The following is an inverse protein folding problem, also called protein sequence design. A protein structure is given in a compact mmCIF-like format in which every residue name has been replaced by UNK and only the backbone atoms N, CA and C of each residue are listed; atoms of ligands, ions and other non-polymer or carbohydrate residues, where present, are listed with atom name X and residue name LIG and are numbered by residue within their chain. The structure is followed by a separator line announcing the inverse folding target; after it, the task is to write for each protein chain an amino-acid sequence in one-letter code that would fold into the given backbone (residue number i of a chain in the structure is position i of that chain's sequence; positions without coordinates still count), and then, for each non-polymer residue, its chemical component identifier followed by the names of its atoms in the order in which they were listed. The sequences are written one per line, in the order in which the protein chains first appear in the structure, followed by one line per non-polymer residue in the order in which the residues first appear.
data_IF_278506633492
#
_entry.id   IF_278506633492
#
_cell.length_a   1.000
_cell.length_b   1.000
_cell.length_c   1.000
_cell.angle_alpha   90.00
_cell.angle_beta   90.00
_cell.angle_gamma   90.00
#
_symmetry.space_group_name_H-M   'P 1'
#
loop_
_entity.id
_entity.type
_entity.pdbx_description
1 polymer ?
#
# COMPACT_ATOMS: atom_id res chain seq x y z
N UNK A 1 42.17 -12.54 -38.02
CA UNK A 1 41.99 -12.27 -36.15
C UNK A 1 40.49 -11.92 -35.93
N UNK A 2 40.38 -12.93 -34.95
CA UNK A 2 38.53 -13.33 -34.75
C UNK A 2 38.41 -12.80 -33.84
N UNK A 3 37.88 -11.90 -33.63
CA UNK A 3 37.07 -11.11 -32.70
C UNK A 3 35.93 -11.87 -32.13
N UNK A 4 36.01 -12.61 -31.02
CA UNK A 4 34.83 -13.46 -30.42
C UNK A 4 34.40 -12.42 -29.51
N UNK A 5 33.07 -11.94 -29.65
CA UNK A 5 32.31 -11.35 -28.81
C UNK A 5 31.17 -12.52 -28.37
N UNK A 6 32.16 -12.90 -26.78
CA UNK A 6 31.68 -13.19 -25.49
C UNK A 6 30.53 -12.51 -25.00
N UNK A 7 29.32 -12.50 -25.73
CA UNK A 7 27.83 -11.75 -25.10
C UNK A 7 27.72 -12.89 -24.48
N UNK A 8 28.34 -13.21 -23.11
CA UNK A 8 27.56 -13.73 -21.79
C UNK A 8 26.22 -12.96 -21.43
N UNK A 9 25.37 -12.54 -22.18
CA UNK A 9 23.86 -11.97 -21.02
C UNK A 9 23.19 -13.56 -20.56
N UNK A 10 24.01 -13.16 -19.11
CA UNK A 10 23.22 -13.63 -18.16
C UNK A 10 21.58 -13.42 -18.08
N UNK A 11 21.05 -14.03 -18.93
CA UNK A 11 19.73 -13.98 -18.93
C UNK A 11 18.76 -14.50 -17.61
N UNK A 12 18.76 -12.96 -16.71
CA UNK A 12 17.55 -13.29 -15.54
C UNK A 12 16.99 -13.98 -15.80
N UNK A 13 17.00 -15.00 -15.34
CA UNK A 13 15.11 -15.63 -15.97
C UNK A 13 13.77 -14.75 -15.32
N UNK A 14 13.55 -14.11 -16.20
CA UNK A 14 12.23 -12.84 -16.23
C UNK A 14 11.02 -12.91 -15.54
N UNK A 15 10.59 -12.97 -14.43
CA UNK A 15 9.16 -13.48 -13.80
C UNK A 15 8.22 -13.11 -14.37
N UNK A 16 7.29 -13.96 -14.79
CA UNK A 16 5.83 -13.75 -15.48
C UNK A 16 4.94 -12.60 -14.49
N UNK A 17 4.88 -11.09 -14.90
CA UNK A 17 3.90 -10.60 -14.31
C UNK A 17 2.78 -10.89 -13.87
N UNK A 18 2.07 -11.57 -14.48
CA UNK A 18 0.90 -12.45 -13.73
C UNK A 18 1.13 -13.21 -12.40
N UNK A 19 2.32 -13.43 -12.18
CA UNK A 19 2.55 -14.07 -10.98
C UNK A 19 2.26 -12.98 -9.49
N UNK A 20 2.76 -12.21 -10.22
CA UNK A 20 2.98 -11.11 -9.13
C UNK A 20 2.19 -9.47 -8.99
N UNK A 21 2.00 -9.10 -10.11
CA UNK A 21 0.75 -7.86 -10.16
C UNK A 21 -0.53 -8.12 -10.05
N UNK A 22 -1.19 -8.75 -9.91
CA UNK A 22 -2.57 -9.10 -9.19
C UNK A 22 -2.23 -9.31 -8.23
N UNK A 23 -2.10 -10.14 -7.44
CA UNK A 23 -1.63 -10.00 -5.74
C UNK A 23 -1.04 -8.79 -5.19
N UNK A 24 -0.37 -8.30 -5.70
CA UNK A 24 0.30 -6.61 -5.70
C UNK A 24 -0.42 -5.97 -5.34
N UNK A 25 -1.69 -5.20 -6.58
CA UNK A 25 -2.25 -4.49 -6.56
C UNK A 25 -3.60 -4.69 -5.73
N UNK A 26 -3.47 -6.15 -5.17
CA UNK A 26 -4.48 -6.97 -4.36
C UNK A 26 -4.35 -6.00 -2.82
N UNK A 27 -2.94 -7.02 -2.79
CA UNK A 27 -2.20 -6.00 -1.42
C UNK A 27 -2.29 -5.11 -0.89
N UNK A 28 -2.41 -3.97 -1.83
CA UNK A 28 -2.52 -2.48 -2.31
C UNK A 28 -4.11 -1.83 -1.43
N UNK A 29 -5.15 -2.37 -2.41
CA UNK A 29 -6.27 -2.20 -2.27
C UNK A 29 -6.69 -2.49 -0.91
N UNK A 30 -6.13 -3.47 -0.18
CA UNK A 30 -7.40 -3.78 0.82
C UNK A 30 -6.67 -3.22 2.20
N UNK A 31 -5.84 -2.98 2.47
CA UNK A 31 -4.91 -1.49 3.72
C UNK A 31 -6.14 -0.58 3.26
N UNK A 32 -6.38 0.30 1.96
CA UNK A 32 -7.00 1.50 1.92
C UNK A 32 -8.37 1.49 1.97
N UNK A 33 -9.09 0.21 2.25
CA UNK A 33 -10.54 0.34 2.15
C UNK A 33 -10.50 -0.42 4.04
N UNK A 34 -9.34 -0.82 4.54
CA UNK A 34 -9.37 -1.57 6.07
C UNK A 34 -9.44 0.27 6.73
N UNK A 35 -8.76 1.20 6.38
CA UNK A 35 -8.33 2.11 6.82
C UNK A 35 -9.98 3.27 6.66
N UNK A 36 -10.15 3.34 5.46
CA UNK A 36 -11.46 4.06 4.80
C UNK A 36 -12.97 3.36 4.99
N UNK A 37 -13.24 2.63 4.84
CA UNK A 37 -14.39 2.03 5.25
C UNK A 37 -14.65 1.04 6.27
N UNK A 38 -13.61 0.11 6.72
CA UNK A 38 -13.97 -0.99 7.51
C UNK A 38 -13.76 -0.04 9.15
N UNK A 39 -13.10 0.37 9.47
CA UNK A 39 -12.60 1.21 10.76
C UNK A 39 -13.94 1.87 11.26
N UNK A 40 -14.43 2.50 10.01
CA UNK A 40 -16.09 3.13 10.67
C UNK A 40 -17.06 2.24 10.59
N UNK A 41 -16.58 1.41 9.72
CA UNK A 41 -18.15 0.17 10.27
C UNK A 41 -17.54 -0.38 11.31
N UNK A 42 -16.60 -0.49 11.83
CA UNK A 42 -15.76 -1.19 13.31
C UNK A 42 -16.46 -0.26 14.23
N UNK A 43 -15.76 0.44 14.51
CA UNK A 43 -16.12 1.80 15.55
C UNK A 43 -17.47 1.99 15.62
N UNK A 44 -18.55 1.68 14.33
CA UNK A 44 -20.11 1.93 14.66
C UNK A 44 -20.36 0.70 15.21
N UNK A 45 -19.99 -0.39 15.04
CA UNK A 45 -20.34 -1.60 15.57
C UNK A 45 -20.11 -1.72 17.11
N UNK A 46 -18.61 -0.63 17.60
CA UNK A 46 -18.75 -1.12 18.88
C UNK A 46 -18.92 0.10 19.75
N UNK A 47 -20.14 0.69 19.07
CA UNK A 47 -20.68 1.67 20.16
C UNK A 47 -20.45 3.26 20.00
N UNK A 48 -19.34 3.86 19.15
CA UNK A 48 -18.89 5.13 18.78
C UNK A 48 -20.09 6.07 18.05
N UNK A 49 -20.41 6.75 18.51
CA UNK A 49 -21.40 8.24 17.99
C UNK A 49 -20.71 8.33 16.78
N UNK A 50 -21.43 8.58 15.66
CA UNK A 50 -20.94 9.52 14.38
C UNK A 50 -20.16 10.52 14.56
N UNK A 51 -20.29 11.37 14.90
CA UNK A 51 -19.20 12.57 15.66
C UNK A 51 -18.26 12.10 16.27
N UNK A 52 -17.52 11.02 16.81
CA UNK A 52 -16.31 10.74 17.02
C UNK A 52 -15.87 9.87 16.03
N UNK A 53 -16.66 8.95 15.55
CA UNK A 53 -16.19 8.41 13.91
C UNK A 53 -15.40 9.32 12.99
N UNK A 54 -16.45 10.14 12.30
CA UNK A 54 -16.08 11.38 12.02
C UNK A 54 -14.32 11.89 12.67
N UNK A 55 -14.52 12.60 13.86
CA UNK A 55 -13.51 13.39 13.95
C UNK A 55 -12.16 12.18 14.42
N UNK A 56 -12.43 11.25 14.41
CA UNK A 56 -11.30 10.55 14.41
C UNK A 56 -10.89 9.91 13.10
N UNK A 57 -11.60 9.50 12.24
CA UNK A 57 -11.05 8.49 10.81
C UNK A 57 -10.99 9.74 9.57
N UNK A 58 -11.32 11.08 9.79
CA UNK A 58 -10.87 12.02 8.42
C UNK A 58 -9.55 12.11 8.54
N UNK A 59 -8.59 12.23 9.47
CA UNK A 59 -7.21 12.75 9.25
C UNK A 59 -6.87 11.64 8.38
N UNK A 60 -7.33 10.19 8.61
CA UNK A 60 -6.49 8.91 8.66
C UNK A 60 -6.18 9.02 7.22
N UNK A 61 -6.82 9.67 6.14
CA UNK A 61 -7.00 9.56 4.38
C UNK A 61 -5.31 10.60 4.46
N UNK A 62 -5.09 11.56 5.59
CA UNK A 62 -3.70 12.64 4.87
C UNK A 62 -2.67 11.92 4.21
N UNK A 63 -2.14 10.60 5.18
CA UNK A 63 -0.76 10.04 4.47
C UNK A 63 -0.75 9.61 3.04
N UNK A 64 -2.67 9.00 2.38
CA UNK A 64 -2.32 9.23 0.90
C UNK A 64 -2.16 10.29 0.03
N UNK A 65 -2.45 11.73 0.76
CA UNK A 65 -2.56 13.11 0.05
C UNK A 65 -1.17 13.81 0.18
N UNK A 66 -0.73 13.57 1.38
CA UNK A 66 0.90 13.74 1.47
C UNK A 66 1.81 13.20 0.91
N UNK A 67 1.69 11.64 0.57
CA UNK A 67 2.63 11.00 -0.11
C UNK A 67 4.21 11.33 -0.93
N UNK A 68 3.51 12.60 -1.83
CA UNK A 68 4.50 13.02 -2.51
C UNK A 68 5.51 13.79 -1.76
N UNK A 69 5.26 14.05 -0.35
CA UNK A 69 6.06 15.02 0.50
C UNK A 69 7.73 14.00 0.81
N UNK A 70 7.30 12.96 1.00
CA UNK A 70 8.36 11.45 1.30
C UNK A 70 8.60 10.27 0.15
N UNK A 71 7.74 10.59 -0.65
CA UNK A 71 8.26 9.79 -2.19
C UNK A 71 9.82 9.37 -2.58
N UNK A 72 10.23 10.83 -2.30
CA UNK A 72 11.88 10.48 -2.67
C UNK A 72 12.91 10.03 -1.76
N UNK A 73 12.21 9.64 -0.67
CA UNK A 73 12.57 9.12 0.06
C UNK A 73 12.70 7.87 -0.05
N UNK A 74 11.39 7.22 -0.45
CA UNK A 74 11.59 5.81 -0.45
C UNK A 74 12.83 4.97 -1.77
N UNK A 75 13.00 6.22 -2.59
CA UNK A 75 13.78 6.00 -3.72
C UNK A 75 15.44 6.00 -3.30
N UNK A 76 15.46 6.96 -2.07
CA UNK A 76 17.27 6.96 -1.57
C UNK A 76 17.69 5.44 -0.66
N UNK A 77 16.68 5.43 0.36
CA UNK A 77 17.04 4.39 1.54
C UNK A 77 16.76 2.64 0.88
N UNK A 78 15.90 2.82 -0.21
CA UNK A 78 16.14 1.17 -0.36
C UNK A 78 15.87 1.04 -1.50
N UNK A 79 15.92 -0.36 -2.05
CA UNK A 79 14.93 -0.79 -3.75
C UNK A 79 13.17 -0.62 -2.79
N UNK A 80 12.57 -0.67 -4.60
CA UNK A 80 11.33 -0.46 -4.35
C UNK A 80 11.04 -2.30 -3.68
N UNK A 81 11.62 -3.21 -4.25
CA UNK A 81 11.11 -5.02 -3.79
C UNK A 81 11.36 -4.69 -2.34
N UNK A 82 12.12 -4.38 -1.88
CA UNK A 82 12.59 -4.41 0.27
C UNK A 82 11.17 -3.28 0.33
N UNK A 83 11.22 -2.21 -0.04
CA UNK A 83 10.02 -1.32 0.43
C UNK A 83 8.46 -1.81 0.21
N UNK A 84 8.35 -2.32 -0.15
CA UNK A 84 7.20 -3.29 -0.71
C UNK A 84 6.93 -4.48 0.45
N UNK A 85 7.91 -5.20 0.89
CA UNK A 85 7.94 -6.73 1.56
C UNK A 85 7.73 -5.89 3.01
N UNK A 86 8.32 -4.47 3.39
CA UNK A 86 9.09 -4.18 4.66
C UNK A 86 7.02 -3.62 5.05
N UNK A 87 6.80 -3.01 3.96
CA UNK A 87 5.16 -1.80 3.99
C UNK A 87 4.37 -3.30 4.45
N UNK A 88 4.29 -4.36 3.60
CA UNK A 88 3.32 -5.62 4.10
C UNK A 88 3.30 -6.08 5.24
N UNK A 89 4.45 -6.04 5.92
CA UNK A 89 4.80 -6.66 6.85
C UNK A 89 4.02 -6.07 7.91
N UNK A 90 4.87 -4.65 8.16
CA UNK A 90 4.31 -3.57 8.94
C UNK A 90 2.55 -3.47 8.68
N UNK A 91 2.06 -3.59 7.35
CA UNK A 91 0.72 -3.77 7.79
C UNK A 91 0.15 -5.06 8.66
N UNK A 92 0.40 -5.81 8.22
CA UNK A 92 0.35 -7.13 8.91
C UNK A 92 0.24 -7.02 10.55
N UNK A 93 1.29 -6.46 11.04
CA UNK A 93 1.48 -6.15 12.19
C UNK A 93 0.28 -5.34 12.64
N UNK A 94 0.26 -4.24 11.81
CA UNK A 94 -0.96 -3.14 12.18
C UNK A 94 -2.23 -3.77 12.06
N UNK A 95 -2.73 -4.65 11.36
CA UNK A 95 -4.05 -6.05 11.37
C UNK A 95 -3.85 -6.61 12.65
N UNK A 96 -2.87 -7.15 13.21
CA UNK A 96 -2.75 -7.87 14.28
C UNK A 96 -2.72 -6.93 15.87
N UNK A 97 -2.13 -5.66 15.38
CA UNK A 97 -2.10 -5.14 16.68
C UNK A 97 -3.71 -4.06 16.63
N UNK A 98 -4.54 -3.79 15.79
CA UNK A 98 -6.15 -3.24 15.68
C UNK A 98 -6.46 -5.15 16.27
N UNK A 99 -6.24 -5.61 16.26
CA UNK A 99 -7.52 -7.04 16.79
C UNK A 99 -7.34 -7.25 17.84
N UNK A 100 -5.72 -7.35 18.48
CA UNK A 100 -5.46 -7.27 20.03
C UNK A 100 -6.06 -6.85 20.98
N UNK A 101 -6.04 -4.85 20.15
CA UNK A 101 -6.55 -4.61 21.17
C UNK A 101 -8.12 -3.90 21.26
N UNK A 102 -9.11 -4.47 20.03
CA UNK A 102 -10.36 -4.47 19.95
C UNK A 102 -10.94 -4.83 21.50
N UNK A 103 -10.70 -5.39 22.20
CA UNK A 103 -11.59 -6.01 23.16
C UNK A 103 -10.79 -5.35 24.85
N UNK A 104 -9.98 -4.41 24.14
CA UNK A 104 -9.29 -3.82 26.02
C UNK A 104 -10.62 -2.44 25.98
N UNK A 105 -9.94 -1.70 27.28
CA UNK A 105 -10.41 -0.18 27.44
C UNK A 105 -10.30 0.82 26.69
N UNK A 106 -9.24 0.83 26.04
CA UNK A 106 -8.40 2.05 25.58
C UNK A 106 -8.46 1.80 24.14
N UNK A 107 -8.95 0.83 23.91
CA UNK A 107 -9.52 0.32 22.51
C UNK A 107 -9.39 1.79 21.00
N UNK A 108 -10.15 2.30 21.37
CA UNK A 108 -10.29 3.98 20.35
C UNK A 108 -9.00 4.23 20.27
N UNK A 109 -8.10 4.43 20.83
CA UNK A 109 -6.71 5.15 21.01
C UNK A 109 -5.90 4.37 20.42
N UNK A 110 -5.46 2.93 21.52
CA UNK A 110 -4.78 1.95 20.49
C UNK A 110 -5.17 1.75 19.04
N UNK A 111 -6.57 1.56 19.03
CA UNK A 111 -6.75 0.60 17.73
C UNK A 111 -6.14 1.96 16.19
N UNK A 112 -6.51 3.25 16.86
CA UNK A 112 -6.40 4.20 16.02
C UNK A 112 -4.96 4.72 16.01
N UNK A 113 -3.87 4.42 16.81
CA UNK A 113 -2.64 4.43 16.52
C UNK A 113 -2.44 3.70 15.45
N UNK A 114 -2.44 2.41 15.56
CA UNK A 114 -2.63 1.31 14.70
C UNK A 114 -3.13 1.40 13.06
N UNK A 115 -4.21 2.08 13.14
CA UNK A 115 -4.72 2.58 11.53
C UNK A 115 -3.69 3.57 11.21
N UNK A 116 -3.26 4.45 11.70
CA UNK A 116 -2.38 5.60 11.56
C UNK A 116 -0.99 5.16 10.53
N UNK A 117 -0.12 3.80 11.69
CA UNK A 117 0.41 3.33 11.47
C UNK A 117 0.31 2.73 10.11
N UNK A 118 -0.75 1.98 9.53
CA UNK A 118 -1.39 1.05 8.78
C UNK A 118 -1.45 2.27 7.30
N UNK A 119 -2.06 3.59 7.44
CA UNK A 119 -2.04 4.50 6.73
C UNK A 119 -0.89 4.93 5.71
N UNK A 120 0.10 5.25 6.90
CA UNK A 120 1.37 5.57 6.32
C UNK A 120 1.97 4.61 5.51
N UNK A 121 2.13 3.35 6.27
CA UNK A 121 2.36 1.87 5.68
C UNK A 121 2.01 1.39 4.02
N UNK A 122 0.86 2.00 3.94
CA UNK A 122 -0.11 1.66 3.16
C UNK A 122 0.11 2.52 1.38
N UNK A 123 0.42 3.87 2.27
CA UNK A 123 0.90 4.98 1.01
C UNK A 123 2.08 4.93 0.75
N UNK A 124 3.36 4.33 1.74
CA UNK A 124 4.50 3.94 1.60
C UNK A 124 4.57 3.14 0.52
N UNK A 125 3.74 1.95 0.73
CA UNK A 125 3.37 0.99 -0.42
C UNK A 125 3.40 0.80 -1.44
N UNK A 126 1.91 2.16 -2.00
CA UNK A 126 1.77 2.24 -2.91
C UNK A 126 3.11 3.31 -3.99
N UNK A 127 3.62 3.86 -3.19
CA UNK A 127 4.84 4.13 -3.68
C UNK A 127 5.67 3.28 -4.00
N UNK A 128 6.24 2.12 -3.85
CA UNK A 128 7.13 1.64 -3.79
C UNK A 128 6.61 0.60 -5.12
N UNK A 129 5.37 -0.39 -4.78
CA UNK A 129 4.47 -0.67 -5.88
C UNK A 129 4.63 -0.20 -7.00
N UNK A 130 3.91 1.02 -7.33
CA UNK A 130 3.91 1.67 -8.31
C UNK A 130 5.26 2.34 -9.45
N UNK A 131 6.19 2.40 -8.39
CA UNK A 131 7.86 2.70 -8.95
C UNK A 131 8.13 1.01 -9.71
N UNK A 132 8.12 0.09 -8.46
CA UNK A 132 8.06 -1.80 -8.92
C UNK A 132 7.87 -1.69 -10.07
N UNK A 133 7.14 -1.62 -10.51
CA UNK A 133 5.55 -1.75 -11.99
C UNK A 133 6.42 -1.38 -13.19
N UNK A 134 6.67 0.04 -12.87
CA UNK A 134 7.66 1.02 -13.58
C UNK A 134 8.69 0.02 -14.10
N UNK A 135 9.75 -0.40 -12.97
CA UNK A 135 11.02 -1.04 -13.38
C UNK A 135 10.78 -2.34 -14.09
N UNK A 136 10.01 -2.90 -13.26
CA UNK A 136 10.01 -4.54 -13.72
C UNK A 136 9.33 -5.02 -15.09
N UNK A 137 8.64 -3.75 -15.81
CA UNK A 137 7.83 -4.00 -16.77
C UNK A 137 8.26 -3.09 -18.28
N UNK A 138 7.95 -3.17 -19.44
CA UNK A 138 8.16 -2.91 -20.33
C UNK A 138 7.29 -1.99 -20.95
N UNK A 139 7.18 -1.06 -21.79
CA UNK A 139 6.19 -0.10 -22.20
C UNK A 139 4.89 -0.76 -22.52
N UNK A 140 4.85 -2.01 -23.13
CA UNK A 140 4.12 -2.62 -23.72
C UNK A 140 3.31 -3.32 -22.85
N UNK A 141 3.90 -4.20 -21.53
CA UNK A 141 3.30 -4.71 -20.52
C UNK A 141 3.26 -3.60 -19.64
N UNK A 142 3.10 -2.35 -19.60
CA UNK A 142 2.75 -1.87 -19.07
C UNK A 142 1.54 -1.06 -19.23
N UNK A 143 1.70 -1.20 -20.59
CA UNK A 143 -0.16 -0.67 -20.97
C UNK A 143 -0.95 -1.96 -20.95
N UNK A 144 -0.60 -3.36 -21.52
CA UNK A 144 -1.47 -4.07 -20.87
C UNK A 144 -1.52 -4.86 -19.45
N UNK A 145 -0.91 -4.20 -18.39
CA UNK A 145 -1.30 -4.42 -17.11
C UNK A 145 -1.95 -3.62 -15.97
N UNK A 146 -2.00 -2.16 -16.50
CA UNK A 146 -2.69 -1.15 -16.14
C UNK A 146 -4.30 -1.41 -15.84
N UNK A 147 -4.72 -2.36 -17.30
CA UNK A 147 -6.45 -2.94 -16.89
C UNK A 147 -6.34 -3.41 -15.61
N UNK A 148 -5.27 -4.65 -15.71
CA UNK A 148 -5.35 -5.49 -14.79
C UNK A 148 -5.31 -4.86 -13.26
N UNK A 149 -4.26 -4.13 -12.73
CA UNK A 149 -4.04 -3.83 -11.85
C UNK A 149 -4.60 -2.89 -11.15
N UNK A 150 -5.22 -2.32 -11.59
CA UNK A 150 -6.88 -1.71 -11.38
C UNK A 150 -8.25 -2.35 -11.36
N UNK A 151 -8.42 -3.57 -12.03
CA UNK A 151 -9.27 -4.62 -11.52
C UNK A 151 -8.66 -5.27 -10.22
N UNK A 152 -7.42 -5.64 -10.02
CA UNK A 152 -7.18 -6.60 -8.78
C UNK A 152 -7.75 -5.17 -7.74
N UNK A 153 -7.13 -3.91 -7.51
CA UNK A 153 -7.49 -2.78 -6.51
C UNK A 153 -8.34 -2.87 -6.65
N UNK A 154 -9.65 -3.05 -7.45
CA UNK A 154 -11.25 -2.70 -6.78
C UNK A 154 -11.67 -3.96 -6.29
N UNK A 155 -11.07 -5.32 -7.10
CA UNK A 155 -11.55 -6.27 -6.33
C UNK A 155 -11.23 -6.84 -5.01
N UNK A 156 -9.83 -6.05 -4.36
CA UNK A 156 -9.84 -5.92 -2.67
C UNK A 156 -10.38 -5.06 -2.53
N UNK A 157 -10.99 -3.83 -2.90
CA UNK A 157 -11.80 -3.01 -2.43
C UNK A 157 -13.57 -3.99 -1.86
N UNK A 158 -14.21 -4.75 -3.20
CA UNK A 158 -14.79 -5.42 -2.87
C UNK A 158 -14.76 -6.17 -1.84
N UNK A 159 -13.30 -7.06 -2.56
CA UNK A 159 -13.60 -7.85 -0.97
C UNK A 159 -13.68 -7.58 0.61
N UNK A 160 -12.55 -5.97 0.67
CA UNK A 160 -13.21 -6.06 2.10
C UNK A 160 -14.30 -5.28 2.57
N UNK A 161 -15.08 -4.50 1.66
CA UNK A 161 -16.28 -3.99 1.92
C UNK A 161 -17.35 -5.25 2.12
N UNK A 162 -17.11 -5.73 1.52
CA UNK A 162 -18.27 -7.09 0.85
C UNK A 162 -17.60 -7.96 1.94
N UNK A 163 -16.99 -8.82 1.42
CA UNK A 163 -16.42 -10.25 1.97
C UNK A 163 -16.58 -9.90 3.57
N UNK A 164 -15.46 -9.09 4.11
CA UNK A 164 -14.62 -8.86 5.20
C UNK A 164 -15.94 -8.59 6.12
N UNK A 165 -16.85 -7.70 5.63
CA UNK A 165 -17.66 -6.81 6.37
C UNK A 165 -18.83 -7.93 6.60
N UNK A 166 -19.24 -8.80 5.73
CA UNK A 166 -20.28 -10.00 5.87
C UNK A 166 -19.72 -10.87 7.00
N UNK A 167 -18.33 -11.44 7.15
CA UNK A 167 -17.87 -12.42 7.66
C UNK A 167 -17.73 -11.25 9.27
N UNK A 168 -17.67 -10.27 9.58
CA UNK A 168 -17.80 -9.78 10.62
C UNK A 168 -19.52 -9.56 11.46
N UNK A 169 -20.11 -9.19 10.46
CA UNK A 169 -21.41 -9.23 11.03
C UNK A 169 -22.28 -10.62 11.20
N UNK A 170 -21.67 -11.84 10.22
CA UNK A 170 -21.81 -13.68 10.70
C UNK A 170 -21.07 -13.91 11.86
N UNK A 171 -19.99 -13.41 12.23
CA UNK A 171 -19.30 -13.84 13.53
C UNK A 171 -20.01 -13.12 15.08
N UNK A 172 -20.48 -11.63 14.74
CA UNK A 172 -21.20 -10.93 15.37
C UNK A 172 -22.39 -11.62 15.79
N UNK A 173 -23.37 -12.46 15.43
CA UNK A 173 -24.60 -12.94 15.27
C UNK A 173 -23.91 -14.41 16.01
N UNK A 174 -22.94 -15.32 15.68
CA UNK A 174 -22.71 -16.40 16.00
C UNK A 174 -21.90 -16.23 17.53
N UNK A 175 -21.36 -15.61 17.45
CA UNK A 175 -20.54 -15.38 18.83
C UNK A 175 -21.40 -14.42 19.90
N UNK A 176 -22.12 -14.05 19.85
CA UNK A 176 -22.88 -12.65 20.71
C UNK A 176 -21.89 -11.75 21.08
N UNK A 177 -21.05 -11.37 20.20
CA UNK A 177 -19.56 -10.93 21.05
C UNK A 177 -19.25 -9.93 20.11
N UNK A 178 -19.49 -8.88 20.04
CA UNK A 178 -19.36 -7.94 18.43
C UNK A 178 -17.50 -7.33 18.91
N UNK A 179 -16.46 -7.00 19.89
CA UNK A 179 -15.18 -7.39 20.24
C UNK A 179 -14.30 -8.31 19.41
N UNK A 180 -15.36 -9.49 20.29
CA UNK A 180 -14.49 -10.58 19.45
C UNK A 180 -14.49 -11.06 18.21
N UNK A 181 -15.75 -10.74 17.61
CA UNK A 181 -15.99 -10.74 16.08
C UNK A 181 -15.04 -9.86 14.74
N UNK A 182 -14.45 -8.73 15.66
CA UNK A 182 -13.99 -7.63 15.00
C UNK A 182 -12.88 -8.57 14.85
N UNK A 183 -12.13 -8.99 16.24
CA UNK A 183 -10.66 -8.80 16.71
C UNK A 183 -10.05 -10.54 15.59
N UNK A 184 -11.32 -10.87 15.51
CA UNK A 184 -11.19 -12.85 14.43
C UNK A 184 -11.06 -12.18 13.31
N UNK A 185 -11.59 -11.22 12.63
CA UNK A 185 -12.23 -10.67 11.41
C UNK A 185 -10.66 -9.93 11.27
N UNK A 186 -10.17 -9.37 12.07
CA UNK A 186 -8.52 -8.47 11.85
C UNK A 186 -7.22 -9.52 12.11
N UNK A 187 -7.56 -10.29 12.62
CA UNK A 187 -6.48 -11.65 12.94
C UNK A 187 -6.56 -12.06 11.42
N UNK A 188 -7.84 -12.55 11.18
CA UNK A 188 -7.68 -13.20 9.24
C UNK A 188 -7.24 -12.68 8.33
N UNK A 189 -7.13 -11.32 8.38
CA UNK A 189 -6.96 -10.22 7.44
C UNK A 189 -5.23 -10.16 7.89
N UNK A 190 -4.55 -9.87 9.31
CA UNK A 190 -3.42 -9.73 9.59
C UNK A 190 -2.83 -11.43 8.80
N UNK A 191 -3.29 -12.75 9.03
CA UNK A 191 -2.88 -13.54 8.47
C UNK A 191 -2.70 -13.91 7.04
N UNK A 192 -4.20 -13.30 6.37
CA UNK A 192 -3.49 -12.95 4.98
C UNK A 192 -2.60 -12.02 4.38
N UNK A 193 -2.49 -10.81 4.80
CA UNK A 193 -1.08 -10.21 4.81
C UNK A 193 0.05 -11.13 5.27
N UNK A 194 0.21 -11.76 6.23
CA UNK A 194 1.22 -12.29 6.33
C UNK A 194 2.03 -12.99 5.44
N UNK A 195 0.64 -13.84 4.97
CA UNK A 195 1.01 -14.64 3.69
C UNK A 195 1.16 -13.69 2.37
N UNK A 196 0.49 -13.31 1.80
CA UNK A 196 1.09 -12.36 1.20
C UNK A 196 2.25 -11.33 0.90
N UNK A 197 2.67 -11.36 2.01
CA UNK A 197 4.31 -10.79 2.46
C UNK A 197 5.47 -11.59 2.38
N UNK A 198 4.86 -13.38 2.54
CA UNK A 198 5.86 -14.18 2.48
C UNK A 198 5.85 -14.84 0.83
N UNK A 199 4.69 -14.58 0.18
CA UNK A 199 4.37 -14.82 -1.14
C UNK A 199 5.26 -13.98 -1.96
N UNK A 200 5.21 -12.52 -1.72
CA UNK A 200 5.81 -11.95 -2.66
C UNK A 200 7.51 -11.69 -2.54
N UNK A 201 7.87 -12.17 -1.11
CA UNK A 201 9.32 -12.04 -0.96
C UNK A 201 9.64 -12.98 -1.79
N UNK A 202 9.32 -14.51 -2.34
CA UNK A 202 9.48 -15.34 -3.17
C UNK A 202 9.35 -15.31 -4.30
N UNK A 203 8.24 -14.01 -4.83
CA UNK A 203 7.50 -13.84 -6.33
C UNK A 203 8.05 -12.81 -7.05
N UNK A 204 8.65 -11.70 -6.06
CA UNK A 204 8.72 -10.18 -7.00
C UNK A 204 10.06 -10.98 -7.57
N UNK A 205 10.04 -10.24 -8.91
CA UNK A 205 11.18 -10.73 -9.18
C UNK A 205 12.41 -9.54 -8.74
N UNK A 206 13.61 -9.83 -9.33
CA UNK A 206 14.89 -8.61 -9.08
C UNK A 206 15.27 -7.74 -9.88
N UNK A 207 14.35 -7.02 -10.24
CA UNK A 207 14.92 -5.85 -11.82
C UNK A 207 15.92 -5.78 -11.66
N UNK A 208 17.33 -5.71 -12.51
CA UNK A 208 18.78 -5.18 -12.20
C UNK A 208 18.84 -3.75 -12.60
N UNK A 209 17.46 -3.04 -12.51
CA UNK A 209 16.85 -1.79 -12.21
C UNK A 209 16.89 -0.90 -10.83
N UNK A 210 16.29 -2.01 -10.55
CA UNK A 210 16.04 -1.67 -8.93
C UNK A 210 16.96 -1.67 -7.87
N UNK A 211 17.89 -0.68 -8.14
CA UNK A 211 19.19 -0.27 -7.60
C UNK A 211 18.85 0.37 -6.28
N UNK A 212 19.29 0.96 -5.20
CA UNK A 212 19.51 2.04 -4.40
C UNK A 212 20.29 2.99 -5.03
N UNK A 213 19.86 4.09 -5.43
CA UNK A 213 20.59 5.43 -6.15
C UNK A 213 21.61 6.01 -5.04
N UNK A 214 23.37 5.75 -5.35
CA UNK A 214 24.16 5.61 -4.29
C UNK A 214 24.24 7.74 -5.25
N UNK A 215 25.10 7.92 -4.19
CA UNK A 215 25.34 9.44 -4.13
C UNK A 215 24.61 10.84 -4.75
N UNK A 216 23.15 10.65 -4.34
CA UNK A 216 22.27 10.95 -3.77
C UNK A 216 22.20 11.81 -2.78
N UNK A 217 21.91 12.64 -2.50
CA UNK A 217 21.69 13.80 -1.31
C UNK A 217 20.21 13.94 -0.70
N UNK A 218 19.80 13.96 0.27
CA UNK A 218 18.49 14.34 0.93
C UNK A 218 18.19 15.68 -0.14
N UNK A 219 19.25 16.33 0.46
CA UNK A 219 18.99 17.87 -0.03
C UNK A 219 19.13 18.32 -1.46
N UNK A 220 19.94 17.56 -2.58
CA UNK A 220 19.45 17.55 -3.69
C UNK A 220 18.48 16.64 -4.32
N UNK A 221 18.07 16.05 -4.05
CA UNK A 221 16.29 15.28 -3.97
C UNK A 221 15.09 16.11 -3.83
N UNK A 222 15.42 16.76 -2.73
CA UNK A 222 14.57 17.54 -2.42
C UNK A 222 14.42 19.40 -3.21
N UNK A 223 15.64 19.56 -3.62
CA UNK A 223 15.70 20.99 -4.67
C UNK A 223 15.17 19.96 -5.78
N UNK A 224 15.30 18.80 -6.44
CA UNK A 224 14.90 18.41 -7.63
C UNK A 224 13.61 18.15 -7.94
N UNK A 225 12.59 17.85 -6.53
CA UNK A 225 11.43 17.65 -6.10
C UNK A 225 10.71 19.11 -6.57
N UNK A 226 11.53 20.08 -5.53
CA UNK A 226 10.79 21.41 -5.54
C UNK A 226 10.80 22.32 -6.80
N UNK A 227 12.10 21.97 -7.54
CA UNK A 227 12.30 22.44 -8.87
C UNK A 227 10.92 21.87 -9.45
N UNK A 228 10.92 20.73 -9.96
CA UNK A 228 9.76 19.96 -10.67
C UNK A 228 8.24 20.22 -10.11
N UNK A 229 8.45 20.18 -9.11
CA UNK A 229 6.75 20.71 -8.39
C UNK A 229 6.41 22.41 -9.17
N UNK A 230 7.37 23.29 -8.80
CA UNK A 230 7.09 24.66 -8.63
C UNK A 230 7.13 24.57 -10.53
N UNK A 231 7.92 24.23 -11.71
CA UNK A 231 7.54 24.04 -12.77
C UNK A 231 6.54 23.68 -13.29
N UNK A 232 6.16 22.48 -12.77
CA UNK A 232 4.35 21.68 -13.02
C UNK A 232 3.22 22.54 -12.38
N UNK A 233 3.53 23.76 -11.14
CA UNK A 233 2.67 24.40 -11.19
C UNK A 233 2.95 25.80 -12.21
N UNK A 234 3.80 26.19 -12.11
CA UNK A 234 3.79 27.26 -13.68
C UNK A 234 3.07 27.00 -14.93
N UNK A 235 3.59 25.76 -15.20
CA UNK A 235 2.35 24.82 -16.41
C UNK A 235 1.08 24.89 -15.98
N UNK A 236 0.42 25.11 -15.06
CA UNK A 236 -0.88 24.50 -14.90
C UNK A 236 -1.49 25.85 -14.36
N UNK A 237 -0.38 27.46 -14.49
CA UNK A 237 -1.06 28.28 -14.55
C UNK A 237 -2.10 28.91 -15.36
N UNK A 238 -2.89 29.66 -15.69
CA UNK A 238 -3.25 30.02 -17.02
C UNK A 238 -2.50 30.81 -17.31
N UNK A 239 -2.15 31.21 -18.48
CA UNK A 239 -1.49 31.98 -18.88
C UNK A 239 -1.73 33.85 -18.68
N UNK A 240 -1.33 34.66 -18.37
CA UNK A 240 -2.16 36.37 -18.70
C UNK A 240 -2.28 36.31 -19.85
N UNK A 241 -2.41 35.56 -21.08
CA UNK A 241 -2.33 35.43 -22.87
C UNK A 241 -3.88 35.04 -23.22
N UNK A 242 -4.37 33.89 -21.79
CA UNK A 242 -5.58 33.31 -21.90
C UNK A 242 -6.69 33.72 -21.54
N UNK A 243 -6.90 35.02 -20.68
CA UNK A 243 -7.69 35.46 -20.62
C UNK A 243 -8.59 36.98 -20.91
#
# INVERSE_FOLDING_TARGET
MTIRDTNHSMSVKRRNPWNWIPTLYFAEGLPYVAVMTIAVIMYKRLGLSNTEITLYTSWLYLPWTIKPLWSPFVDLVKTKRSWIIAMQGLIAAGFAGIAFFIPTTHFVQLTLAFFWLMAFSSATHDIAADGFYMLGLNNKEQSFFVGIRNTFYRFANIFGQGILVMLAGWLETSQGNIPLAWSITFYLMAGLFLALTLYHRFILPHPDTDIKREGLTASKLLEDFLKTFISCLLYTSPSPRDA
#
